data_IF_877387128707
#
_entry.id   IF_877387128707
#
_cell.length_a   1.000
_cell.length_b   1.000
_cell.length_c   1.000
_cell.angle_alpha   90.00
_cell.angle_beta   90.00
_cell.angle_gamma   90.00
#
_symmetry.space_group_name_H-M   'P 1'
#
loop_
_entity.id
_entity.type
_entity.pdbx_description
1 polymer ?
#
# COMPACT_ATOMS: atom_id res chain seq x y z
N UNK A 1 12.32 12.21 -0.33
CA UNK A 1 11.21 11.20 -0.84
C UNK A 1 11.89 10.44 -1.55
N UNK A 2 11.32 9.18 -1.71
CA UNK A 2 12.14 7.96 -2.47
C UNK A 2 11.15 7.62 -3.18
N UNK A 3 10.51 7.28 -4.03
CA UNK A 3 9.20 6.70 -4.70
C UNK A 3 9.88 5.38 -5.87
N UNK A 4 9.23 4.42 -5.75
CA UNK A 4 9.21 3.05 -6.18
C UNK A 4 7.98 2.93 -6.94
N UNK A 5 8.10 1.97 -8.03
CA UNK A 5 7.18 1.29 -8.63
C UNK A 5 7.07 -0.44 -8.57
N UNK A 6 6.52 -0.99 -8.78
CA UNK A 6 6.19 -2.42 -9.51
C UNK A 6 5.30 -2.54 -10.09
N UNK A 7 5.47 -3.08 -11.20
CA UNK A 7 4.25 -3.35 -12.23
C UNK A 7 3.54 -4.21 -12.05
N UNK A 8 2.35 -4.65 -12.47
CA UNK A 8 1.33 -5.48 -13.01
C UNK A 8 1.66 -6.95 -12.91
N UNK A 9 3.06 -7.11 -13.85
CA UNK A 9 3.93 -8.31 -14.42
C UNK A 9 4.35 -9.05 -13.50
N UNK A 10 4.44 -8.37 -12.28
CA UNK A 10 5.62 -8.45 -10.87
C UNK A 10 6.75 -8.36 -11.15
N UNK A 11 7.20 -7.60 -11.80
CA UNK A 11 8.29 -7.03 -12.05
C UNK A 11 9.41 -6.73 -10.89
N UNK A 12 10.74 -6.35 -11.25
CA UNK A 12 11.62 -5.91 -10.04
C UNK A 12 11.12 -4.41 -9.69
N UNK A 13 11.48 -3.87 -8.30
CA UNK A 13 10.89 -2.44 -7.75
C UNK A 13 11.76 -1.47 -8.92
N UNK A 14 11.28 -0.66 -9.33
CA UNK A 14 12.03 0.65 -10.48
C UNK A 14 11.88 2.04 -9.46
N UNK A 15 13.25 2.67 -9.22
CA UNK A 15 12.60 4.00 -9.01
C UNK A 15 12.23 5.07 -9.80
N UNK A 16 10.97 5.79 -9.82
CA UNK A 16 10.60 6.65 -10.36
C UNK A 16 9.80 7.86 -10.21
N UNK A 17 9.86 8.58 -10.68
CA UNK A 17 9.43 10.22 -10.67
C UNK A 17 7.82 10.65 -10.91
N UNK A 18 7.10 10.76 -10.30
CA UNK A 18 5.73 11.13 -10.20
C UNK A 18 5.70 12.81 -10.62
N UNK A 19 5.03 12.70 -11.92
CA UNK A 19 4.42 13.37 -12.64
C UNK A 19 3.08 13.76 -12.38
N UNK A 20 2.17 14.98 -12.00
CA UNK A 20 0.59 15.36 -11.40
C UNK A 20 0.01 15.72 -12.60
N UNK A 21 -0.91 15.31 -13.51
CA UNK A 21 -1.86 16.23 -14.22
C UNK A 21 -3.33 16.17 -13.73
N UNK A 22 -3.61 17.36 -12.67
CA UNK A 22 -5.30 17.29 -12.46
C UNK A 22 -4.87 15.91 -11.63
N UNK A 23 -5.83 14.94 -11.40
CA UNK A 23 -6.46 14.21 -10.43
C UNK A 23 -5.51 12.74 -10.87
N UNK A 24 -4.26 12.77 -11.64
CA UNK A 24 -3.84 12.05 -12.41
C UNK A 24 -2.10 11.90 -12.33
N UNK A 25 -1.57 11.03 -12.13
CA UNK A 25 -0.09 10.92 -11.94
C UNK A 25 -0.11 9.55 -13.10
N UNK A 26 1.42 10.00 -13.32
CA UNK A 26 2.66 9.22 -14.65
C UNK A 26 3.89 9.01 -14.20
N UNK A 27 4.06 7.55 -13.79
CA UNK A 27 5.44 7.58 -13.61
C UNK A 27 6.59 7.98 -14.85
N UNK A 28 7.87 8.61 -14.48
CA UNK A 28 8.80 9.05 -15.19
C UNK A 28 10.19 8.32 -15.21
N UNK A 29 10.76 7.08 -15.59
CA UNK A 29 12.09 6.96 -15.73
C UNK A 29 13.02 7.35 -16.79
N UNK A 30 13.66 7.56 -16.97
CA UNK A 30 14.68 7.91 -18.39
C UNK A 30 14.19 7.34 -19.26
N UNK A 31 13.54 8.34 -19.21
CA UNK A 31 12.96 9.23 -20.82
C UNK A 31 11.40 8.22 -21.42
N UNK A 32 11.50 7.03 -20.34
CA UNK A 32 9.94 6.68 -20.31
C UNK A 32 8.83 7.31 -19.80
N UNK A 33 7.47 6.81 -19.99
CA UNK A 33 6.30 7.44 -19.21
C UNK A 33 5.37 6.31 -19.58
N UNK A 34 4.90 5.69 -18.12
CA UNK A 34 3.42 5.01 -18.25
C UNK A 34 2.84 5.67 -18.56
N UNK A 35 1.50 4.78 -19.29
CA UNK A 35 -0.01 5.18 -18.73
C UNK A 35 0.07 6.04 -17.61
N UNK A 36 -1.57 7.14 -17.50
CA UNK A 36 -1.95 8.17 -16.66
C UNK A 36 -2.95 6.78 -15.76
N UNK A 37 -2.46 7.00 -14.29
CA UNK A 37 -3.19 6.19 -13.32
C UNK A 37 -3.85 7.35 -12.57
N UNK A 38 -5.30 7.11 -12.10
CA UNK A 38 -5.97 8.15 -11.14
C UNK A 38 -5.82 7.57 -9.75
N UNK A 39 -5.11 8.99 -9.01
CA UNK A 39 -5.11 8.60 -7.58
C UNK A 39 -5.92 8.24 -6.98
N UNK A 40 -7.57 8.48 -6.97
CA UNK A 40 -8.94 7.72 -6.76
C UNK A 40 -8.64 6.32 -6.93
N UNK A 41 -7.97 5.77 -7.66
CA UNK A 41 -7.71 4.04 -7.87
C UNK A 41 -6.70 3.96 -6.82
N UNK A 42 -6.13 4.46 -6.29
CA UNK A 42 -4.78 3.90 -5.02
C UNK A 42 -5.71 3.36 -4.00
N UNK A 43 -5.71 2.27 -3.48
CA UNK A 43 -5.39 1.56 -1.99
C UNK A 43 -4.28 1.21 -1.36
N UNK A 44 -4.38 1.71 0.07
CA UNK A 44 -3.59 1.98 0.59
C UNK A 44 -3.29 0.17 1.26
N UNK A 45 -1.98 -0.43 0.65
CA UNK A 45 -1.63 -1.49 1.94
C UNK A 45 -1.21 -1.96 2.99
N UNK A 46 -0.04 -1.05 3.00
CA UNK A 46 0.50 -0.86 4.68
C UNK A 46 1.68 -0.13 4.26
N UNK A 47 2.40 -0.54 5.10
CA UNK A 47 3.80 0.17 5.93
C UNK A 47 4.87 -1.25 5.33
N UNK A 48 6.00 -1.27 4.60
CA UNK A 48 6.64 -2.26 4.53
C UNK A 48 7.73 -2.37 3.87
N UNK A 49 8.98 -2.67 4.38
CA UNK A 49 10.70 -1.93 4.52
C UNK A 49 10.41 -0.45 4.82
N UNK A 50 10.02 0.33 5.63
CA UNK A 50 9.91 1.67 5.56
C UNK A 50 9.25 2.84 4.85
N UNK A 51 8.74 1.78 3.77
CA UNK A 51 7.78 2.80 2.60
C UNK A 51 5.97 2.36 2.86
N UNK A 52 5.39 3.39 2.71
CA UNK A 52 4.32 3.31 2.59
C UNK A 52 3.57 2.75 1.10
N UNK A 53 3.36 1.46 1.33
CA UNK A 53 3.03 0.75 -0.04
C UNK A 53 1.18 1.37 -0.40
N UNK A 54 1.03 1.34 -1.60
CA UNK A 54 -0.12 1.78 -2.40
C UNK A 54 -0.49 0.76 -3.59
N UNK A 55 -1.62 -0.55 -3.61
CA UNK A 55 -2.09 -1.15 -5.06
C UNK A 55 -2.96 0.00 -5.61
N UNK A 56 -3.70 -1.05 -6.56
CA UNK A 56 -4.22 -0.33 -7.59
C UNK A 56 -5.72 -1.32 -7.17
N UNK A 57 -6.79 -0.49 -7.82
CA UNK A 57 -8.28 -0.93 -7.61
C UNK A 57 -9.04 0.05 -8.44
N UNK A 58 -8.70 -0.35 -10.06
CA UNK A 58 -9.36 0.96 -11.16
C UNK A 58 -10.69 -0.12 -11.75
N UNK A 59 -11.12 -1.34 -11.43
CA UNK A 59 -11.39 -2.22 -11.88
C UNK A 59 -11.98 -2.22 -13.48
N UNK A 60 -10.85 -2.19 -14.02
CA UNK A 60 -10.64 -2.42 -15.54
C UNK A 60 -9.71 -3.98 -15.99
N UNK A 61 -8.77 -3.99 -15.01
CA UNK A 61 -7.84 -5.28 -15.19
C UNK A 61 -7.54 -5.86 -13.36
N UNK A 62 -7.59 -6.81 -13.16
CA UNK A 62 -6.88 -7.16 -11.78
C UNK A 62 -5.26 -7.23 -12.33
N UNK A 63 -4.84 -5.81 -11.39
CA UNK A 63 -3.32 -5.38 -11.23
C UNK A 63 -2.37 -6.03 -9.56
N UNK A 64 -2.93 -7.69 -9.08
CA UNK A 64 -2.45 -8.10 -8.55
C UNK A 64 -1.00 -7.92 -7.55
N UNK A 65 -0.04 -7.42 -8.48
CA UNK A 65 1.09 -7.12 -8.19
C UNK A 65 1.90 -6.28 -8.20
N UNK A 66 0.77 -4.99 -8.55
CA UNK A 66 1.02 -3.57 -9.15
C UNK A 66 1.19 -2.73 -7.65
N UNK A 67 2.05 -2.36 -7.50
CA UNK A 67 2.66 -1.03 -6.14
C UNK A 67 3.04 -0.30 -6.44
N UNK A 68 2.69 0.96 -5.52
CA UNK A 68 3.76 2.18 -5.39
C UNK A 68 3.90 2.15 -4.14
N UNK A 69 5.33 2.36 -4.02
CA UNK A 69 6.08 2.78 -2.63
C UNK A 69 6.85 4.40 -2.78
N UNK A 70 5.88 4.93 -1.23
CA UNK A 70 6.49 5.78 -1.14
C UNK A 70 7.54 5.69 0.30
N UNK A 71 8.66 6.48 0.39
CA UNK A 71 9.65 6.06 1.36
C UNK A 71 10.32 7.81 1.92
N UNK A 72 9.64 8.22 3.15
CA UNK A 72 9.85 9.18 3.67
C UNK A 72 8.32 10.03 3.58
N UNK A 73 7.97 11.25 4.34
CA UNK A 73 7.18 12.10 4.30
C UNK A 73 6.56 11.98 3.05
N UNK A 74 5.73 11.76 2.58
CA UNK A 74 4.82 12.31 1.28
C UNK A 74 4.60 13.87 0.99
N UNK A 75 4.46 14.66 0.03
CA UNK A 75 4.73 15.87 -0.17
C UNK A 75 3.05 16.00 0.03
N UNK A 76 3.43 17.67 0.78
CA UNK A 76 1.97 17.94 0.84
C UNK A 76 1.19 17.86 -0.19
N UNK A 77 1.29 18.47 -1.51
CA UNK A 77 0.96 18.24 -2.97
C UNK A 77 0.23 17.15 -3.11
N UNK A 78 0.71 16.00 -2.76
CA UNK A 78 0.56 14.52 -2.88
C UNK A 78 -1.06 14.22 -1.77
N UNK A 79 -0.79 14.52 -0.59
CA UNK A 79 -1.41 13.78 0.33
C UNK A 79 -2.65 14.53 0.41
N UNK A 80 -3.24 15.59 -0.04
CA UNK A 80 -4.20 16.19 -0.81
C UNK A 80 -5.25 14.92 -1.59
N UNK A 81 -4.30 14.18 -2.67
CA UNK A 81 -4.42 13.61 -3.91
C UNK A 81 -5.16 12.03 -3.57
N UNK A 82 -3.85 11.78 -2.61
CA UNK A 82 -3.27 10.38 -1.97
C UNK A 82 -4.44 9.74 -1.16
N UNK A 83 -4.80 8.49 -1.39
CA UNK A 83 -6.11 7.72 -0.32
C UNK A 83 -5.19 8.09 1.00
N UNK A 84 -6.13 7.77 1.92
CA UNK A 84 -6.07 8.40 3.36
C UNK A 84 -5.90 7.11 3.69
N UNK A 85 -4.27 6.84 4.63
CA UNK A 85 -3.58 6.14 4.83
C UNK A 85 -4.19 5.75 6.21
N UNK A 86 -5.40 4.55 6.04
CA UNK A 86 -6.07 4.12 6.95
C UNK A 86 -4.80 3.18 7.88
N UNK A 87 -4.52 3.19 9.37
CA UNK A 87 -3.67 2.45 10.03
C UNK A 87 -4.65 1.17 9.81
N UNK A 88 -3.93 0.18 10.06
CA UNK A 88 -4.51 -1.07 10.81
C UNK A 88 -5.23 -1.26 11.64
N UNK A 89 -6.78 -1.11 11.84
CA UNK A 89 -7.31 -1.11 12.97
C UNK A 89 -7.17 -2.96 13.48
N UNK A 90 -6.36 -3.21 13.90
CA UNK A 90 -6.68 -4.15 14.96
C UNK A 90 -6.36 -3.57 16.32
N UNK A 91 -7.71 -3.15 16.45
CA UNK A 91 -8.04 -2.34 17.70
C UNK A 91 -7.82 -3.25 18.77
N UNK A 92 -7.38 -2.91 20.28
CA UNK A 92 -7.07 -3.60 21.09
C UNK A 92 -7.97 -4.55 21.67
N UNK A 93 -9.31 -4.62 21.08
CA UNK A 93 -10.44 -5.78 21.21
C UNK A 93 -10.35 -7.15 20.24
N UNK A 94 -9.72 -6.81 19.38
CA UNK A 94 -9.19 -8.05 18.28
C UNK A 94 -8.04 -8.62 18.88
N UNK A 95 -6.77 -7.89 19.38
CA UNK A 95 -5.92 -8.61 20.04
C UNK A 95 -6.20 -9.16 21.06
N UNK A 96 -7.29 -8.49 22.25
CA UNK A 96 -7.85 -9.43 23.32
C UNK A 96 -9.03 -10.93 23.14
N UNK A 97 -9.27 -11.19 22.06
CA UNK A 97 -10.03 -11.98 21.21
C UNK A 97 -9.28 -12.67 21.13
N UNK A 98 -8.08 -12.51 20.49
CA UNK A 98 -6.96 -13.43 20.06
C UNK A 98 -6.43 -14.24 21.21
N UNK A 99 -5.90 -13.02 22.05
CA UNK A 99 -5.44 -13.67 23.15
C UNK A 99 -6.35 -14.75 24.37
N UNK A 100 -7.46 -14.22 24.36
CA UNK A 100 -8.33 -15.02 25.11
C UNK A 100 -8.33 -16.22 24.52
N UNK A 101 -8.94 -16.35 23.15
CA UNK A 101 -9.02 -18.15 22.29
C UNK A 101 -7.65 -18.38 22.52
N UNK A 102 -6.16 -18.18 22.94
CA UNK A 102 -5.17 -18.84 22.87
C UNK A 102 -5.11 -19.16 23.96
N UNK A 103 -5.55 -18.50 24.83
CA UNK A 103 -5.54 -18.55 26.65
C UNK A 103 -6.35 -19.84 27.19
N UNK A 104 -7.67 -20.12 26.57
CA UNK A 104 -8.44 -20.71 26.38
C UNK A 104 -7.98 -22.47 25.68
N UNK A 105 -7.49 -22.38 24.65
CA UNK A 105 -6.61 -23.16 24.18
C UNK A 105 -5.73 -24.28 24.66
N UNK A 106 -4.82 -23.55 25.30
CA UNK A 106 -3.83 -23.71 26.08
C UNK A 106 -4.04 -24.61 27.67
N UNK A 107 -5.24 -24.20 28.02
CA UNK A 107 -5.76 -24.23 29.00
C UNK A 107 -6.70 -25.80 29.09
N UNK A 108 -7.36 -25.40 27.62
CA UNK A 108 -8.31 -27.15 27.54
C UNK A 108 -7.16 -27.92 27.04
N UNK A 109 -6.21 -27.96 26.59
CA UNK A 109 -4.78 -28.74 26.03
C UNK A 109 -3.84 -29.64 27.59
N UNK A 110 -3.85 -28.85 28.19
CA UNK A 110 -3.10 -29.00 28.91
C UNK A 110 -3.51 -30.27 29.72
N UNK A 111 -3.10 -31.71 30.03
CA UNK A 111 -3.11 -32.62 30.55
C UNK A 111 -3.60 -32.45 32.02
N UNK A 112 -4.42 -32.85 32.91
CA UNK A 112 -4.76 -33.04 33.72
C UNK A 112 -3.49 -34.05 35.14
#
# INVERSE_FOLDING_TARGET
ISIWHRDAKGARKRSVRIETIGKTFLFFENEWRSEAYYFGDLVYRGLSGGSHVFGLEDGIKARPHWQLGFMGELPAELSGLMPKIKQPALGGAAMMVIALLCLAIVYFSAPA
#
